data_IF_574897819085
#
_entry.id   IF_574897819085
#
_cell.length_a   1.000
_cell.length_b   1.000
_cell.length_c   1.000
_cell.angle_alpha   90.00
_cell.angle_beta   90.00
_cell.angle_gamma   90.00
#
_symmetry.space_group_name_H-M   'P 1'
#
loop_
_entity.id
_entity.type
_entity.pdbx_description
1 polymer ?
#
# COMPACT_ATOMS: atom_id res chain seq x y z
N UNK A 1 3.65 -21.45 14.56
CA UNK A 1 2.95 -21.91 13.37
C UNK A 1 3.45 -20.56 12.40
N UNK A 2 4.25 -21.03 11.23
CA UNK A 2 4.76 -19.93 10.17
C UNK A 2 3.44 -19.58 9.39
N UNK A 3 2.89 -18.24 9.79
CA UNK A 3 2.31 -17.82 8.31
C UNK A 3 3.01 -17.13 7.81
N UNK A 4 3.10 -17.64 6.32
CA UNK A 4 3.00 -17.64 4.99
C UNK A 4 2.66 -16.54 4.88
N UNK A 5 3.68 -14.83 4.66
CA UNK A 5 3.62 -13.66 4.02
C UNK A 5 3.53 -13.70 2.50
N UNK A 6 2.43 -13.73 1.76
CA UNK A 6 2.77 -14.04 0.42
C UNK A 6 2.89 -12.37 0.25
N UNK A 7 4.02 -11.48 0.55
CA UNK A 7 4.04 -10.32 0.06
C UNK A 7 4.49 -10.53 -1.16
N UNK A 8 3.67 -10.46 -2.05
CA UNK A 8 4.08 -10.22 -3.55
C UNK A 8 4.50 -8.63 -4.07
N UNK A 9 5.66 -8.45 -3.44
CA UNK A 9 6.28 -7.59 -4.48
C UNK A 9 7.15 -7.53 -5.49
N UNK A 10 5.99 -6.68 -6.68
CA UNK A 10 6.84 -6.57 -7.81
C UNK A 10 7.98 -5.63 -7.63
N UNK A 11 8.75 -6.07 -8.39
CA UNK A 11 10.09 -4.81 -8.66
C UNK A 11 9.01 -3.98 -9.68
N UNK A 12 9.29 -2.73 -8.72
CA UNK A 12 8.10 -1.97 -9.86
C UNK A 12 9.90 -1.12 -10.90
N UNK A 13 9.36 -0.16 -12.11
CA UNK A 13 10.45 0.37 -12.68
C UNK A 13 11.00 1.59 -11.96
N UNK A 14 10.32 1.98 -11.08
CA UNK A 14 10.83 3.46 -10.63
C UNK A 14 10.92 3.38 -8.84
N UNK A 15 10.66 2.19 -8.22
CA UNK A 15 11.10 1.88 -6.74
C UNK A 15 11.32 0.47 -6.60
N UNK A 16 12.58 0.08 -6.20
CA UNK A 16 12.90 -1.11 -5.61
C UNK A 16 12.70 -0.85 -4.05
N UNK A 17 11.26 -1.76 -3.77
CA UNK A 17 10.77 -2.10 -2.35
C UNK A 17 12.12 -2.94 -1.66
N UNK A 18 12.32 -2.62 -0.75
CA UNK A 18 13.14 -3.10 0.23
C UNK A 18 12.23 -4.23 1.32
N UNK A 19 10.91 -3.20 1.73
CA UNK A 19 10.21 -3.56 3.06
C UNK A 19 9.29 -2.94 3.19
N UNK A 20 8.20 -3.76 3.70
CA UNK A 20 6.69 -3.81 3.92
C UNK A 20 6.42 -4.19 5.36
N UNK A 21 5.79 -3.16 6.18
CA UNK A 21 5.67 -3.20 7.89
C UNK A 21 4.41 -2.52 7.74
N UNK A 22 3.79 -3.06 9.13
CA UNK A 22 2.69 -3.03 9.53
C UNK A 22 2.38 -2.55 10.95
N UNK A 23 1.46 -1.92 11.74
CA UNK A 23 2.52 -1.21 12.90
C UNK A 23 1.55 -2.41 14.05
N UNK A 24 0.36 -2.61 13.56
CA UNK A 24 -0.45 -3.78 13.70
C UNK A 24 -1.00 -5.50 12.67
N UNK A 25 -0.40 -6.73 13.41
CA UNK A 25 -0.53 -7.58 12.23
C UNK A 25 -0.85 -8.81 12.71
N UNK A 26 -2.12 -9.44 12.80
CA UNK A 26 -3.50 -9.07 11.83
C UNK A 26 -3.75 -7.81 12.28
N UNK A 27 -4.50 -7.29 11.30
CA UNK A 27 -4.98 -6.26 11.84
C UNK A 27 -6.45 -6.20 12.88
N UNK A 28 -6.47 -5.61 13.94
CA UNK A 28 -7.72 -5.40 14.72
C UNK A 28 -8.31 -4.15 14.55
N UNK A 29 -9.72 -4.85 15.02
CA UNK A 29 -10.80 -3.99 14.72
C UNK A 29 -10.85 -2.93 15.77
N UNK A 30 -11.37 -1.70 15.39
CA UNK A 30 -11.28 -0.37 16.28
C UNK A 30 -9.63 0.36 16.24
N UNK A 31 -8.52 -1.02 16.09
CA UNK A 31 -7.59 -0.39 16.30
C UNK A 31 -7.40 0.51 14.72
N UNK A 32 -6.01 1.63 14.99
CA UNK A 32 -5.53 2.17 13.58
C UNK A 32 -4.38 1.18 12.99
N UNK A 33 -4.67 0.64 11.97
CA UNK A 33 -4.04 0.00 11.06
C UNK A 33 -2.62 1.14 9.98
N UNK A 34 -1.77 0.90 10.07
CA UNK A 34 -0.88 1.63 9.10
C UNK A 34 0.05 0.83 8.62
N UNK A 35 0.01 0.60 7.39
CA UNK A 35 0.82 0.02 6.85
C UNK A 35 1.64 0.76 5.93
N UNK A 36 3.40 0.62 5.99
CA UNK A 36 4.22 1.74 5.27
C UNK A 36 5.43 0.78 4.34
N UNK A 37 5.93 1.35 3.49
CA UNK A 37 6.65 0.59 2.34
C UNK A 37 7.85 1.39 2.52
N UNK A 38 8.69 0.82 2.88
CA UNK A 38 10.12 1.63 2.35
C UNK A 38 11.38 0.97 1.50
N UNK A 39 12.10 1.69 0.50
CA UNK A 39 12.29 1.48 -0.55
C UNK A 39 13.46 2.12 -0.81
N UNK A 40 14.01 2.26 -2.25
CA UNK A 40 15.17 3.34 -2.63
C UNK A 40 14.48 3.44 -4.11
N UNK A 41 13.96 4.92 -4.16
CA UNK A 41 13.56 5.56 -5.54
C UNK A 41 15.21 5.84 -6.43
N UNK A 42 14.69 5.21 -7.47
CA UNK A 42 15.26 5.04 -8.54
C UNK A 42 16.30 6.14 -9.20
N UNK A 43 14.74 6.98 -9.28
CA UNK A 43 14.62 8.27 -9.92
C UNK A 43 13.80 9.11 -9.43
N UNK A 44 13.60 10.38 -9.67
CA UNK A 44 13.02 11.64 -9.24
C UNK A 44 11.85 10.96 -9.48
N UNK A 45 10.48 11.03 -8.78
CA UNK A 45 9.49 11.17 -8.76
C UNK A 45 8.77 12.60 -8.78
N UNK A 46 8.10 13.65 -10.01
CA UNK A 46 8.02 14.55 -9.79
C UNK A 46 6.69 14.68 -9.51
N UNK A 47 5.47 14.03 -9.56
CA UNK A 47 3.64 13.69 -9.41
C UNK A 47 3.79 12.45 -10.10
N UNK A 48 2.29 11.57 -9.04
CA UNK A 48 1.93 10.77 -9.39
C UNK A 48 0.03 10.75 -8.97
N UNK A 49 -0.04 9.70 -9.26
CA UNK A 49 -1.38 9.19 -8.47
C UNK A 49 -1.16 7.49 -8.18
N UNK A 50 -2.11 7.20 -7.06
CA UNK A 50 -1.74 6.10 -6.14
C UNK A 50 -4.03 5.67 -6.57
N UNK A 51 -3.79 4.32 -6.68
CA UNK A 51 -5.81 3.61 -6.77
C UNK A 51 -5.22 2.66 -5.67
N UNK A 52 -6.51 2.39 -4.73
CA UNK A 52 -6.31 1.65 -3.70
C UNK A 52 -7.71 0.92 -4.07
N UNK A 53 -7.54 -0.68 -4.00
CA UNK A 53 -8.90 -1.69 -3.81
C UNK A 53 -8.94 -2.38 -3.17
N UNK A 54 -9.88 -2.03 -1.96
CA UNK A 54 -10.51 -3.58 -1.29
C UNK A 54 -11.55 -4.49 -1.43
N UNK A 55 -11.00 -5.97 -1.72
CA UNK A 55 -11.66 -6.75 -2.11
C UNK A 55 -12.40 -7.69 -0.71
N UNK A 56 -13.38 -7.54 -0.66
CA UNK A 56 -13.79 -8.42 0.78
C UNK A 56 -14.61 -10.11 0.32
N UNK A 57 -14.03 -10.76 0.33
CA UNK A 57 -14.37 -12.23 -0.26
C UNK A 57 -13.82 -12.03 -2.07
N UNK A 58 -15.06 -11.61 -2.56
CA UNK A 58 -15.37 -11.39 -3.91
C UNK A 58 -15.80 -10.08 -4.43
N UNK A 59 -16.01 -9.28 -3.35
CA UNK A 59 -16.84 -8.17 -3.80
C UNK A 59 -15.62 -7.29 -3.67
N UNK A 60 -15.85 -6.24 -4.15
CA UNK A 60 -14.92 -5.29 -4.76
C UNK A 60 -15.75 -3.92 -4.00
N UNK A 61 -14.84 -3.36 -3.49
CA UNK A 61 -15.65 -1.38 -2.45
C UNK A 61 -15.10 -0.71 -3.66
N UNK A 62 -15.84 -0.03 -4.18
CA UNK A 62 -15.43 1.16 -4.85
C UNK A 62 -13.63 1.65 -4.98
N UNK A 63 -12.72 1.86 -5.58
CA UNK A 63 -11.57 2.18 -5.78
C UNK A 63 -11.36 3.42 -4.95
N UNK A 64 -10.29 3.77 -4.11
CA UNK A 64 -10.24 5.23 -3.68
C UNK A 64 -8.58 5.52 -4.59
N UNK A 65 -8.77 6.82 -4.78
CA UNK A 65 -8.31 7.56 -6.17
C UNK A 65 -7.23 8.44 -4.91
N UNK A 66 -6.14 8.65 -5.09
CA UNK A 66 -5.45 10.24 -4.70
C UNK A 66 -4.27 10.44 -5.84
N UNK A 67 -3.96 11.63 -4.88
CA UNK A 67 -2.27 11.94 -5.40
C UNK A 67 -1.47 11.49 -4.15
N UNK A 68 0.19 10.97 -4.82
CA UNK A 68 0.88 10.07 -4.45
C UNK A 68 1.47 11.06 -3.08
N UNK A 69 1.63 12.15 -3.41
CA UNK A 69 1.53 12.94 -1.61
C UNK A 69 0.81 12.62 -0.39
N UNK A 70 -0.26 11.74 -1.04
CA UNK A 70 -1.45 11.17 0.39
C UNK A 70 -0.62 10.23 0.97
N UNK A 71 0.71 9.31 0.57
CA UNK A 71 1.19 8.82 0.94
C UNK A 71 2.51 9.18 2.34
N UNK A 72 2.44 10.46 2.33
CA UNK A 72 3.87 11.49 3.21
C UNK A 72 4.85 11.35 2.83
N UNK A 73 4.90 11.26 1.64
CA UNK A 73 6.23 11.79 0.54
C UNK A 73 6.03 13.36 0.44
N UNK A 74 7.46 13.64 -0.10
CA UNK A 74 7.85 15.25 -0.25
C UNK A 74 7.71 15.23 -2.25
N UNK A 75 7.18 15.77 -2.70
CA UNK A 75 7.46 15.98 -4.38
C UNK A 75 7.77 17.08 -4.89
N UNK A 76 8.93 17.37 -5.58
CA UNK A 76 9.79 16.18 -6.16
C UNK A 76 10.16 15.28 -5.10
N UNK A 77 10.75 13.87 -5.19
CA UNK A 77 11.54 13.42 -4.48
C UNK A 77 12.95 13.34 -4.83
N UNK A 78 13.61 13.22 -3.96
CA UNK A 78 15.20 12.74 -4.90
C UNK A 78 15.25 11.41 -4.72
N UNK A 79 16.57 10.72 -5.55
CA UNK A 79 16.69 9.35 -5.39
C UNK A 79 17.04 8.92 -4.42
N UNK A 80 17.14 7.79 -4.27
CA UNK A 80 17.57 7.52 -2.79
C UNK A 80 16.42 6.96 -1.49
N UNK A 81 16.93 6.17 -0.53
CA UNK A 81 15.86 6.12 0.38
C UNK A 81 14.57 6.65 0.81
N UNK A 82 13.56 5.85 0.56
CA UNK A 82 11.72 6.39 0.70
C UNK A 82 11.31 5.73 1.94
N UNK A 83 10.48 6.04 2.09
CA UNK A 83 9.63 5.51 3.26
C UNK A 83 7.86 6.25 3.13
N UNK A 84 6.58 5.26 2.29
CA UNK A 84 5.81 5.89 2.12
C UNK A 84 4.82 5.04 2.92
N UNK A 85 3.64 5.91 3.31
CA UNK A 85 2.50 4.84 3.88
C UNK A 85 1.65 4.73 3.43
N UNK A 86 0.93 3.32 2.69
CA UNK A 86 0.39 3.24 1.42
C UNK A 86 -0.81 2.74 2.02
N UNK A 87 -1.12 2.64 3.19
CA UNK A 87 -2.76 2.52 3.92
C UNK A 87 -2.49 3.20 5.65
N UNK A 88 -3.26 3.33 5.80
CA UNK A 88 -3.80 4.32 7.15
C UNK A 88 -5.17 4.19 7.85
N UNK A 89 -5.43 4.05 8.12
CA UNK A 89 -7.05 3.48 8.70
C UNK A 89 -7.50 2.25 9.61
N UNK A 90 -8.45 2.90 9.81
CA UNK A 90 -9.18 1.88 11.58
C UNK A 90 -10.18 1.13 10.88
N UNK A 91 -10.28 0.22 10.90
CA UNK A 91 -11.13 -1.05 10.40
C UNK A 91 -12.19 -1.06 11.61
N UNK A 92 -13.85 -0.69 11.16
CA UNK A 92 -14.65 -0.41 12.33
C UNK A 92 -15.45 -1.68 12.51
N UNK A 93 -15.56 -1.31 13.84
CA UNK A 93 -16.05 -3.13 14.81
C UNK A 93 -17.04 -3.61 14.17
N UNK A 94 -18.01 -3.29 13.09
CA UNK A 94 -18.77 -3.81 12.37
C UNK A 94 -18.66 -4.21 11.08
N UNK A 95 -17.40 -4.62 10.85
CA UNK A 95 -16.93 -5.21 9.98
C UNK A 95 -16.91 -6.71 9.90
N UNK A 96 -17.62 -7.32 8.51
CA UNK A 96 -18.09 -8.64 8.81
C UNK A 96 -16.38 -9.54 8.72
N UNK A 97 -16.44 -10.87 9.44
CA UNK A 97 -14.98 -11.56 9.34
C UNK A 97 -15.09 -12.41 8.06
N UNK A 98 -13.96 -12.83 7.99
CA UNK A 98 -13.71 -13.54 6.43
C UNK A 98 -12.24 -12.87 5.75
N UNK A 99 -12.12 -12.87 4.57
CA UNK A 99 -10.71 -12.49 3.86
C UNK A 99 -11.12 -11.27 3.50
N UNK A 100 -10.06 -10.44 3.35
CA UNK A 100 -9.88 -8.84 2.82
C UNK A 100 -8.45 -8.69 2.39
N UNK A 101 -8.84 -8.60 0.94
CA UNK A 101 -7.14 -8.06 -0.20
C UNK A 101 -7.41 -6.59 -0.05
N UNK A 102 -6.38 -6.03 0.26
CA UNK A 102 -5.97 -4.47 0.00
C UNK A 102 -5.18 -4.68 -1.48
N UNK A 103 -5.35 -3.99 -2.22
CA UNK A 103 -4.05 -3.70 -3.69
C UNK A 103 -4.23 -2.14 -3.65
N UNK A 104 -2.90 -2.05 -3.96
CA UNK A 104 -2.48 -0.18 -3.88
C UNK A 104 -1.82 -0.50 -5.15
N UNK A 105 -1.76 0.24 -6.10
CA UNK A 105 -1.27 0.16 -7.37
C UNK A 105 -0.55 2.19 -7.67
N UNK A 106 0.50 2.67 -7.41
CA UNK A 106 0.58 3.98 -7.24
C UNK A 106 1.62 3.89 -8.61
N UNK A 107 1.88 5.12 -9.66
CA UNK A 107 2.08 5.32 -11.11
C UNK A 107 2.40 6.91 -11.20
N UNK A 108 3.78 7.08 -11.95
CA UNK A 108 3.92 8.84 -12.11
C UNK A 108 2.46 8.96 -13.45
N UNK A 109 2.49 10.13 -14.01
CA UNK A 109 1.63 10.72 -14.95
C UNK A 109 1.98 10.00 -16.05
N UNK A 110 2.95 9.61 -16.55
CA UNK A 110 3.38 9.01 -17.61
C UNK A 110 3.43 7.17 -17.53
N UNK A 111 2.55 6.79 -16.91
CA UNK A 111 2.36 5.34 -17.00
C UNK A 111 3.35 5.04 -15.98
N UNK A 112 4.46 5.41 -15.92
CA UNK A 112 5.30 4.39 -14.92
C UNK A 112 5.20 4.23 -13.97
N UNK A 113 5.56 2.46 -13.52
CA UNK A 113 4.61 2.17 -12.17
C UNK A 113 5.77 2.72 -11.02
N UNK A 114 5.10 3.34 -10.05
CA UNK A 114 6.03 3.66 -8.86
C UNK A 114 6.10 2.09 -7.68
N UNK A 115 4.83 1.77 -7.37
CA UNK A 115 4.07 1.50 -6.37
C UNK A 115 3.30 0.13 -7.04
N UNK A 116 3.59 -1.69 -6.72
CA UNK A 116 2.19 -2.21 -6.70
C UNK A 116 2.15 -3.25 -5.55
N UNK A 117 1.67 -3.15 -4.52
CA UNK A 117 1.51 -3.79 -3.75
C UNK A 117 0.34 -4.59 -3.07
N UNK A 118 0.45 -5.66 -2.68
CA UNK A 118 -1.01 -6.39 -2.42
C UNK A 118 -1.00 -6.98 -1.23
N UNK A 119 -1.96 -6.80 0.10
CA UNK A 119 -2.09 -7.08 1.74
C UNK A 119 -3.32 -8.03 1.66
N UNK A 120 -2.81 -9.01 2.42
CA UNK A 120 -4.11 -10.08 2.09
C UNK A 120 -4.04 -10.19 3.91
N UNK A 121 -5.34 -10.32 4.21
CA UNK A 121 -6.04 -11.08 5.77
C UNK A 121 -6.74 -11.99 5.99
N UNK A 122 -7.01 -12.26 6.81
CA UNK A 122 -8.66 -12.90 7.52
C UNK A 122 -8.75 -12.45 8.99
N UNK A 123 -9.69 -11.51 9.12
CA UNK A 123 -10.91 -11.62 10.25
C UNK A 123 -11.77 -13.07 10.84
#
# INVERSE_FOLDING_TARGET
>A
MNTTTSKESTITDQLSIEKVEANIWPPTRNELLTVSVSGVAKETFMRGNYSKTIVYRKYSLPSILGPLSDFGIDLPTSPGSLRMIIFNATIPEVAPAGQYDIYVKANEQDYAEILCVAISWEF
#
